data_IF_057511104343
#
_entry.id   IF_057511104343
#
_cell.length_a   1.000
_cell.length_b   1.000
_cell.length_c   1.000
_cell.angle_alpha   90.00
_cell.angle_beta   90.00
_cell.angle_gamma   90.00
#
_symmetry.space_group_name_H-M   'P 1'
#
loop_
_entity.id
_entity.type
_entity.pdbx_description
1 polymer ?
#
# COMPACT_ATOMS: atom_id res chain seq x y z
N UNK A 1 16.76 -5.48 12.51
CA UNK A 1 15.70 -4.56 12.25
C UNK A 1 16.01 -3.07 11.57
N UNK A 2 14.86 -2.71 10.86
CA UNK A 2 14.98 -1.37 9.95
C UNK A 2 14.85 -0.03 10.49
N UNK A 3 14.90 -0.03 11.88
CA UNK A 3 14.76 1.53 12.75
C UNK A 3 13.70 1.76 12.38
N UNK A 4 13.15 3.03 13.22
CA UNK A 4 12.40 4.03 13.33
C UNK A 4 12.07 4.57 12.24
N UNK A 5 11.68 4.23 10.72
CA UNK A 5 11.27 4.41 9.93
C UNK A 5 9.45 4.28 9.84
N UNK A 6 8.50 5.31 8.96
CA UNK A 6 7.66 5.09 8.35
C UNK A 6 7.87 4.04 7.21
N UNK A 7 6.88 3.20 7.21
CA UNK A 7 6.79 2.30 6.86
C UNK A 7 5.65 1.99 5.96
N UNK A 8 5.58 1.56 4.44
CA UNK A 8 4.31 0.96 3.96
C UNK A 8 4.19 -0.59 3.65
N UNK A 9 3.37 -1.18 4.07
CA UNK A 9 3.68 -2.77 4.20
C UNK A 9 2.51 -2.84 2.98
N UNK A 10 2.91 -4.02 1.87
CA UNK A 10 2.11 -4.13 0.92
C UNK A 10 1.81 -6.24 1.44
N UNK A 11 0.65 -6.25 0.81
CA UNK A 11 0.58 -8.05 1.11
C UNK A 11 -0.77 -7.93 -0.68
N UNK A 12 0.28 -9.03 -1.49
CA UNK A 12 -0.27 -8.71 -2.56
C UNK A 12 -0.87 -9.87 -2.78
N UNK A 13 -2.04 -9.63 -3.58
CA UNK A 13 -3.03 -9.81 -3.76
C UNK A 13 -3.93 -9.73 -5.54
N UNK A 14 -3.97 -10.57 -6.54
CA UNK A 14 -4.95 -10.55 -7.70
C UNK A 14 -6.15 -10.61 -7.39
N UNK A 15 -7.04 -11.39 -7.45
CA UNK A 15 -8.39 -11.35 -7.77
C UNK A 15 -9.17 -10.55 -6.30
N UNK A 16 -8.38 -10.20 -5.29
CA UNK A 16 -8.71 -9.81 -4.12
C UNK A 16 -7.93 -8.32 -4.25
N UNK A 17 -7.23 -7.55 -4.97
CA UNK A 17 -6.21 -6.78 -4.64
C UNK A 17 -5.06 -6.90 -4.17
N UNK A 18 -4.23 -6.01 -4.40
CA UNK A 18 -3.41 -5.72 -2.70
C UNK A 18 -3.78 -4.88 -1.70
N UNK A 19 -3.18 -5.22 -0.38
CA UNK A 19 -3.67 -4.55 0.53
C UNK A 19 -2.16 -3.81 1.16
N UNK A 20 -2.83 -2.21 1.04
CA UNK A 20 -1.89 -1.65 1.97
C UNK A 20 -1.90 -1.09 3.28
N UNK A 21 -0.96 -1.11 3.66
CA UNK A 21 -0.87 -0.65 5.11
C UNK A 21 0.33 0.59 5.62
N UNK A 22 0.12 1.80 6.26
CA UNK A 22 0.87 2.79 6.42
C UNK A 22 1.35 2.72 7.79
N UNK A 23 2.40 2.36 8.59
CA UNK A 23 2.89 2.93 9.57
C UNK A 23 3.72 4.06 9.88
N UNK A 24 3.78 4.93 11.14
CA UNK A 24 5.08 5.96 11.22
C UNK A 24 5.73 5.02 12.06
N UNK A 25 6.78 6.05 12.67
CA UNK A 25 8.33 5.47 13.03
C UNK A 25 7.82 4.73 14.34
N UNK A 26 6.62 4.90 15.47
CA UNK A 26 6.56 4.10 16.41
C UNK A 26 5.68 2.81 16.01
N UNK A 27 5.23 2.78 14.54
CA UNK A 27 4.41 1.41 14.32
C UNK A 27 2.95 1.48 14.45
N UNK A 28 2.78 2.76 14.42
CA UNK A 28 0.99 3.22 14.87
C UNK A 28 0.46 3.38 13.62
N UNK A 29 -0.64 3.20 12.99
CA UNK A 29 -0.73 2.79 11.79
C UNK A 29 -2.13 4.12 11.39
N UNK A 30 -1.47 4.77 10.48
CA UNK A 30 -2.09 6.17 9.73
C UNK A 30 -2.81 5.58 8.24
N UNK A 31 -2.77 4.95 8.13
CA UNK A 31 -3.82 4.69 6.73
C UNK A 31 -3.74 3.16 6.33
N UNK A 32 -5.16 2.59 5.53
CA UNK A 32 -4.42 1.15 4.77
C UNK A 32 -5.50 1.90 3.60
N UNK A 33 -4.91 1.44 2.89
CA UNK A 33 -6.14 0.89 0.93
C UNK A 33 -6.34 -0.52 0.67
N UNK A 34 -6.50 -0.67 -0.36
CA UNK A 34 -6.71 -1.91 -1.54
C UNK A 34 -6.68 -1.25 -2.81
N UNK A 35 -5.61 -2.11 -3.10
CA UNK A 35 -5.29 -1.32 -4.87
C UNK A 35 -5.43 -2.76 -5.94
N UNK A 36 -5.67 -2.36 -6.97
CA UNK A 36 -6.01 -3.56 -7.90
C UNK A 36 -4.74 -3.23 -9.14
N UNK A 37 -3.80 -3.47 -9.01
CA UNK A 37 -2.58 -4.00 -10.14
C UNK A 37 -2.70 -4.55 -11.29
N UNK A 38 -3.15 -5.63 -10.43
CA UNK A 38 -2.96 -6.94 -11.59
C UNK A 38 -4.90 -7.39 -12.13
N UNK A 39 -4.50 -7.89 -12.97
CA UNK A 39 -5.83 -8.37 -13.43
C UNK A 39 -6.74 -9.17 -12.26
N UNK A 40 -8.38 -9.45 -12.53
CA UNK A 40 -8.52 -8.71 -13.63
C UNK A 40 -9.40 -7.56 -13.80
N UNK A 41 -8.88 -6.71 -12.79
CA UNK A 41 -9.15 -4.78 -12.87
C UNK A 41 -8.03 -4.04 -13.64
N UNK A 42 -6.70 -4.66 -13.34
CA UNK A 42 -5.65 -4.36 -13.86
C UNK A 42 -5.51 -2.69 -14.21
N UNK A 43 -5.79 -1.98 -12.73
CA UNK A 43 -5.54 -0.47 -12.85
C UNK A 43 -4.19 -0.24 -12.41
N UNK A 44 -3.63 0.07 -13.10
CA UNK A 44 -2.13 0.17 -13.24
C UNK A 44 -1.93 1.45 -12.44
N UNK A 45 -2.24 2.57 -13.12
CA UNK A 45 -2.03 3.43 -12.82
C UNK A 45 -2.63 3.98 -11.82
N UNK A 46 -4.16 4.05 -11.75
CA UNK A 46 -5.03 4.10 -10.23
C UNK A 46 -4.06 3.45 -9.00
N UNK A 47 -3.42 2.33 -9.15
CA UNK A 47 -2.83 1.77 -8.09
C UNK A 47 -1.12 2.64 -8.23
N UNK A 48 -0.71 3.11 -8.94
CA UNK A 48 0.32 4.22 -8.70
C UNK A 48 0.33 5.47 -8.22
N UNK A 49 -0.79 5.89 -8.30
CA UNK A 49 -1.49 7.26 -8.31
C UNK A 49 -1.54 7.14 -6.80
N UNK A 50 -2.34 5.95 -6.12
CA UNK A 50 -2.97 5.71 -4.57
C UNK A 50 -1.45 5.48 -3.90
N UNK A 51 -0.50 4.42 -4.22
CA UNK A 51 0.89 4.56 -3.59
C UNK A 51 1.18 5.51 -3.36
N UNK A 52 1.29 6.82 -4.76
CA UNK A 52 2.30 8.06 -4.21
C UNK A 52 1.84 8.70 -3.60
N UNK A 53 0.30 8.77 -3.52
CA UNK A 53 -0.22 9.61 -2.49
C UNK A 53 0.10 9.33 -1.10
N UNK A 54 0.05 7.74 -0.85
CA UNK A 54 0.39 7.16 0.63
C UNK A 54 1.94 7.34 1.02
N UNK A 55 2.42 7.88 -0.18
CA UNK A 55 3.83 7.60 -0.26
C UNK A 55 4.56 9.25 0.52
N UNK A 56 4.06 9.77 0.52
CA UNK A 56 3.95 11.85 1.07
C UNK A 56 4.10 12.16 2.57
#
# INVERSE_FOLDING_TARGET
>A
PAGPKSVMGVDPGIRTGCKIAVVDTTGKLLETATIYPHEPRRDWNGSLATLARLAK
#
